data_IF_669483047189
#
_entry.id   IF_669483047189
#
_cell.length_a   1.000
_cell.length_b   1.000
_cell.length_c   1.000
_cell.angle_alpha   90.00
_cell.angle_beta   90.00
_cell.angle_gamma   90.00
#
_symmetry.space_group_name_H-M   'P 1'
#
loop_
_entity.id
_entity.type
_entity.pdbx_description
1 polymer ?
#
# COMPACT_ATOMS: atom_id res chain seq x y z
N UNK A 1 36.12 12.88 -28.87
CA UNK A 1 35.75 11.04 -28.27
C UNK A 1 35.09 11.36 -27.64
N UNK A 2 33.67 9.83 -27.04
CA UNK A 2 33.11 10.09 -26.23
C UNK A 2 33.09 10.09 -24.43
N UNK A 3 32.84 11.25 -23.97
CA UNK A 3 33.53 10.63 -22.61
C UNK A 3 32.66 10.36 -21.20
N UNK A 4 31.63 10.00 -22.08
CA UNK A 4 30.50 9.52 -21.36
C UNK A 4 30.67 8.49 -20.02
N UNK A 5 31.29 7.15 -20.67
CA UNK A 5 31.51 5.91 -19.95
C UNK A 5 32.85 6.14 -19.13
N UNK A 6 33.91 6.84 -19.31
CA UNK A 6 34.41 7.51 -18.03
C UNK A 6 34.22 8.03 -17.56
N UNK A 7 33.73 9.08 -17.26
CA UNK A 7 32.97 10.00 -16.68
C UNK A 7 32.04 9.02 -15.22
N UNK A 8 31.45 8.05 -15.85
CA UNK A 8 30.44 7.16 -15.25
C UNK A 8 31.07 6.06 -14.59
N UNK A 9 32.65 5.67 -14.92
CA UNK A 9 33.37 5.25 -14.27
C UNK A 9 34.24 5.50 -13.23
N UNK A 10 34.43 6.65 -13.53
CA UNK A 10 35.06 7.72 -12.52
C UNK A 10 34.45 7.74 -11.37
N UNK A 11 33.32 7.54 -10.79
CA UNK A 11 32.16 8.14 -10.22
C UNK A 11 32.29 6.77 -9.37
N UNK A 12 32.01 5.63 -9.72
CA UNK A 12 31.89 4.37 -9.76
C UNK A 12 32.92 3.26 -9.65
N UNK A 13 34.02 3.51 -9.26
CA UNK A 13 35.44 3.11 -9.54
C UNK A 13 35.20 1.19 -8.87
N UNK A 14 33.85 0.90 -7.94
CA UNK A 14 33.57 -0.26 -6.83
C UNK A 14 32.90 -1.47 -7.78
N UNK A 15 32.76 -0.89 -8.87
CA UNK A 15 31.94 -1.84 -9.75
C UNK A 15 32.44 -2.47 -11.06
N UNK A 16 34.13 -2.06 -11.58
CA UNK A 16 34.47 -2.04 -12.52
C UNK A 16 35.02 -3.44 -12.45
N UNK A 17 35.11 -4.07 -13.79
CA UNK A 17 35.64 -5.03 -14.27
C UNK A 17 37.23 -4.73 -14.12
N UNK A 18 38.34 -5.80 -14.48
CA UNK A 18 39.76 -5.28 -14.51
C UNK A 18 40.00 -4.72 -15.76
N UNK A 19 39.67 -4.97 -16.81
CA UNK A 19 39.10 -4.53 -18.36
C UNK A 19 39.55 -3.21 -18.31
N UNK A 20 37.72 -2.89 -17.81
CA UNK A 20 37.30 -1.45 -17.51
C UNK A 20 37.78 -0.55 -16.31
N UNK A 21 39.12 -1.01 -15.51
CA UNK A 21 39.96 -0.46 -14.56
C UNK A 21 41.20 -0.17 -15.73
N UNK A 22 41.68 -0.74 -16.42
CA UNK A 22 42.69 -0.97 -17.43
C UNK A 22 42.55 0.19 -18.57
N UNK A 23 41.36 -0.08 -18.61
CA UNK A 23 40.77 1.00 -20.32
C UNK A 23 40.68 2.56 -19.38
N UNK A 24 40.19 2.78 -18.53
CA UNK A 24 39.98 4.26 -17.33
C UNK A 24 41.16 4.21 -17.20
N UNK A 25 42.55 3.36 -16.62
CA UNK A 25 43.74 3.95 -16.45
C UNK A 25 44.62 4.93 -17.36
N UNK A 26 44.49 3.89 -19.11
CA UNK A 26 44.81 4.40 -20.12
C UNK A 26 44.34 6.08 -20.41
N UNK A 27 42.61 5.89 -20.37
CA UNK A 27 42.06 7.52 -20.67
C UNK A 27 42.71 8.56 -19.88
N UNK A 28 42.80 8.26 -18.52
CA UNK A 28 43.17 9.08 -17.63
C UNK A 28 44.76 9.77 -17.93
N UNK A 29 45.45 8.85 -19.06
CA UNK A 29 46.74 9.37 -18.70
C UNK A 29 46.97 9.97 -20.27
N UNK A 30 45.67 10.11 -21.44
CA UNK A 30 45.81 10.69 -22.35
C UNK A 30 44.76 12.18 -22.39
N UNK A 31 43.61 12.23 -21.34
CA UNK A 31 42.60 12.97 -21.66
C UNK A 31 42.46 13.92 -20.15
N UNK A 32 43.51 14.98 -20.14
CA UNK A 32 43.72 16.30 -19.36
C UNK A 32 41.76 16.67 -18.55
N UNK A 33 40.78 16.50 -19.29
CA UNK A 33 39.62 16.81 -18.77
C UNK A 33 39.18 15.72 -18.07
N UNK A 34 38.89 14.39 -18.13
CA UNK A 34 38.82 13.25 -17.13
C UNK A 34 40.26 13.49 -16.16
N UNK A 35 41.09 13.54 -16.01
CA UNK A 35 41.65 13.54 -15.31
C UNK A 35 41.93 14.09 -14.10
N UNK A 36 41.29 15.97 -14.23
CA UNK A 36 40.72 16.86 -13.49
C UNK A 36 39.86 16.36 -12.82
N UNK A 37 38.83 16.10 -13.21
CA UNK A 37 37.69 15.51 -12.86
C UNK A 37 37.56 14.30 -12.05
N UNK A 38 38.74 13.38 -12.15
CA UNK A 38 39.17 12.28 -11.47
C UNK A 38 39.69 12.78 -9.71
N UNK A 39 40.89 13.96 -10.07
CA UNK A 39 41.36 14.33 -9.28
C UNK A 39 40.46 14.96 -8.25
N UNK A 40 39.57 16.12 -8.84
CA UNK A 40 38.19 16.58 -7.78
C UNK A 40 37.78 15.90 -7.33
N UNK A 41 37.25 14.49 -8.08
CA UNK A 41 36.16 13.60 -7.05
C UNK A 41 37.17 12.90 -5.93
N UNK A 42 38.45 12.65 -6.03
CA UNK A 42 39.58 12.30 -5.37
C UNK A 42 38.97 13.03 -3.85
N UNK A 43 39.72 14.55 -4.63
CA UNK A 43 39.64 15.22 -3.17
C UNK A 43 38.09 15.54 -2.01
N UNK A 44 36.69 15.14 -3.16
CA UNK A 44 35.51 14.91 -2.27
C UNK A 44 35.32 13.80 -1.35
N UNK A 45 35.79 12.71 -1.91
CA UNK A 45 35.84 11.86 -0.83
C UNK A 45 37.20 11.63 0.14
N UNK A 46 37.66 12.60 -0.01
CA UNK A 46 39.04 12.36 1.10
C UNK A 46 38.63 13.30 1.91
N UNK A 47 38.01 14.49 2.23
CA UNK A 47 36.93 14.91 2.77
C UNK A 47 36.38 14.71 3.03
N UNK A 48 35.24 14.24 2.30
CA UNK A 48 33.57 13.04 3.17
C UNK A 48 34.29 12.02 4.18
N UNK A 49 35.37 11.27 4.01
CA UNK A 49 35.74 10.23 4.66
C UNK A 49 36.49 10.80 6.08
N UNK A 50 37.28 12.26 5.55
CA UNK A 50 38.22 12.96 7.04
C UNK A 50 37.34 13.46 7.58
N UNK A 51 36.01 14.18 7.03
CA UNK A 51 34.79 14.37 8.70
C UNK A 51 34.47 13.89 9.36
N UNK A 52 35.13 14.35 10.95
CA UNK A 52 34.37 13.57 12.08
C UNK A 52 33.37 13.68 12.05
N UNK A 53 32.70 12.40 12.14
CA UNK A 53 31.39 11.69 12.59
C UNK A 53 30.94 12.45 13.99
N UNK A 54 29.57 13.36 13.55
CA UNK A 54 29.17 14.26 14.80
C UNK A 54 28.48 13.21 16.00
N UNK A 55 29.20 12.28 17.05
CA UNK A 55 28.42 11.22 18.01
C UNK A 55 27.50 12.22 18.16
N UNK A 56 26.09 11.59 18.32
CA UNK A 56 25.03 11.42 18.92
C UNK A 56 25.28 12.46 20.39
N UNK A 57 24.74 13.33 20.78
CA UNK A 57 24.45 13.93 22.16
C UNK A 57 23.97 13.03 23.17
N UNK A 58 25.13 13.42 24.68
CA UNK A 58 24.65 12.29 25.64
C UNK A 58 23.06 12.02 26.40
N UNK A 59 22.58 11.22 26.60
CA UNK A 59 20.97 11.13 26.31
C UNK A 59 20.45 11.11 25.11
N UNK A 60 21.09 10.98 24.27
CA UNK A 60 19.65 11.12 22.65
C UNK A 60 19.13 9.72 22.62
N UNK A 61 19.59 8.56 22.83
CA UNK A 61 19.33 7.40 22.96
C UNK A 61 18.03 7.08 23.83
N UNK A 62 18.37 7.74 24.82
CA UNK A 62 17.43 7.94 26.19
C UNK A 62 15.90 8.89 26.06
N UNK A 63 16.18 9.40 25.20
CA UNK A 63 15.18 10.96 25.19
C UNK A 63 14.27 10.13 23.72
N UNK A 64 14.97 9.39 22.94
CA UNK A 64 14.33 9.01 21.74
C UNK A 64 13.64 7.73 22.13
N UNK A 65 13.76 6.79 23.04
CA UNK A 65 13.33 5.62 23.07
C UNK A 65 11.94 6.12 24.06
N UNK A 66 12.07 7.25 24.79
CA UNK A 66 10.84 7.08 25.84
C UNK A 66 10.32 8.35 24.79
N UNK A 67 10.39 9.12 23.61
CA UNK A 67 9.33 9.40 22.70
C UNK A 67 8.80 8.63 21.85
N UNK A 68 9.57 7.29 21.93
CA UNK A 68 9.43 6.71 20.28
C UNK A 68 7.50 5.84 20.54
N UNK A 69 7.06 5.61 21.62
CA UNK A 69 6.15 5.33 21.80
C UNK A 69 4.79 6.08 21.45
N UNK A 70 4.79 7.78 21.69
CA UNK A 70 4.37 8.59 21.59
C UNK A 70 4.30 8.97 20.29
N UNK A 71 5.41 9.24 19.52
CA UNK A 71 5.90 9.18 18.15
C UNK A 71 5.17 7.92 17.54
N UNK A 72 5.13 6.93 17.36
CA UNK A 72 4.42 5.99 16.82
C UNK A 72 3.05 5.91 16.57
N UNK A 73 2.42 6.26 18.16
CA UNK A 73 0.61 6.73 18.27
C UNK A 73 0.95 7.76 17.22
N UNK A 74 1.15 9.15 17.52
CA UNK A 74 1.00 9.97 16.60
C UNK A 74 1.09 9.76 15.01
N UNK A 75 2.24 9.06 14.83
CA UNK A 75 1.95 8.64 13.13
C UNK A 75 0.85 8.19 13.17
N UNK A 76 0.27 6.91 13.47
CA UNK A 76 -0.44 6.26 13.25
C UNK A 76 -1.66 6.96 13.50
N UNK A 77 -2.36 8.00 14.42
CA UNK A 77 -3.14 8.53 14.14
C UNK A 77 -3.54 9.41 13.05
N UNK A 78 -2.47 10.19 12.36
CA UNK A 78 -2.05 11.01 11.51
C UNK A 78 -2.37 9.91 10.02
N UNK A 79 -1.70 8.60 10.43
CA UNK A 79 -1.99 8.07 9.31
C UNK A 79 -3.65 7.65 9.10
N UNK A 80 -4.45 7.19 10.27
CA UNK A 80 -5.73 6.92 10.23
C UNK A 80 -6.79 7.79 9.14
N UNK A 81 -6.55 9.35 10.35
CA UNK A 81 -6.95 10.36 9.76
C UNK A 81 -6.94 10.71 8.20
N UNK A 82 -5.90 10.38 7.30
CA UNK A 82 -5.43 10.61 6.03
C UNK A 82 -6.44 9.39 5.39
N UNK A 83 -6.06 8.31 5.96
CA UNK A 83 -7.30 7.47 5.33
C UNK A 83 -8.48 7.60 5.27
N UNK A 84 -9.14 7.63 6.41
CA UNK A 84 -10.98 7.81 6.81
C UNK A 84 -10.74 9.19 6.10
N UNK A 85 -10.24 10.06 5.88
CA UNK A 85 -10.28 10.87 5.22
C UNK A 85 -10.41 11.07 3.31
N UNK A 86 -9.41 10.32 2.98
CA UNK A 86 -9.27 9.96 1.47
C UNK A 86 -10.61 9.25 0.97
N UNK A 87 -10.89 7.76 2.00
CA UNK A 87 -11.94 7.08 2.10
C UNK A 87 -12.86 7.86 1.71
N UNK A 88 -13.73 9.07 3.07
CA UNK A 88 -14.62 9.98 3.48
C UNK A 88 -14.44 10.21 2.28
N UNK A 89 -13.69 11.23 1.05
CA UNK A 89 -13.65 12.32 0.35
C UNK A 89 -13.76 11.25 -1.37
N UNK A 90 -13.93 9.83 -1.39
CA UNK A 90 -13.86 9.13 -2.45
C UNK A 90 -15.58 8.61 -2.31
N UNK A 91 -15.96 8.52 -1.32
CA UNK A 91 -16.99 7.99 -1.13
C UNK A 91 -18.18 9.30 -1.34
N UNK A 92 -17.92 10.52 -0.85
CA UNK A 92 -18.58 11.20 -0.88
C UNK A 92 -18.66 11.75 -2.56
N UNK A 93 -17.36 11.50 -3.73
CA UNK A 93 -17.22 11.97 -5.00
C UNK A 93 -18.32 11.03 -5.45
N UNK A 94 -18.11 9.57 -5.31
CA UNK A 94 -18.99 8.29 -5.71
C UNK A 94 -20.05 8.87 -5.92
N UNK A 95 -21.23 9.30 -4.84
CA UNK A 95 -22.08 9.33 -4.41
C UNK A 95 -22.81 10.76 -4.88
N UNK A 96 -21.93 12.04 -5.15
CA UNK A 96 -22.02 13.15 -5.94
C UNK A 96 -22.36 12.98 -7.21
N UNK A 97 -21.15 11.90 -8.02
CA UNK A 97 -21.07 11.38 -9.19
C UNK A 97 -22.70 10.74 -9.90
N UNK A 98 -23.18 9.75 -8.85
CA UNK A 98 -24.16 9.03 -9.21
C UNK A 98 -25.28 9.84 -9.46
N UNK A 99 -24.87 10.51 -7.68
CA UNK A 99 -26.75 11.33 -7.69
C UNK A 99 -26.96 12.85 -9.22
N UNK A 100 -25.45 12.65 -9.59
CA UNK A 100 -25.27 13.86 -10.72
C UNK A 100 -26.00 12.44 -12.01
N UNK A 101 -25.57 11.42 -12.31
CA UNK A 101 -25.39 10.71 -13.22
C UNK A 101 -27.26 10.38 -13.35
N UNK A 102 -27.97 10.04 -11.82
CA UNK A 102 -29.22 9.82 -12.10
C UNK A 102 -30.24 10.96 -12.49
N UNK A 103 -29.68 12.06 -11.91
CA UNK A 103 -30.49 13.70 -12.37
C UNK A 103 -30.58 13.73 -14.19
N UNK A 104 -28.96 13.42 -14.72
CA UNK A 104 -28.81 13.53 -15.98
C UNK A 104 -29.48 13.03 -16.79
N UNK A 105 -29.63 11.30 -16.34
CA UNK A 105 -30.61 10.89 -17.01
C UNK A 105 -31.96 10.42 -16.97
N UNK A 106 -32.69 11.01 -15.93
CA UNK A 106 -33.97 10.18 -15.27
C UNK A 106 -35.03 12.17 -15.07
N UNK A 107 -35.99 12.03 -16.00
CA UNK A 107 -36.39 12.93 -15.43
C UNK A 107 -37.35 12.63 -14.09
N UNK A 108 -37.42 14.04 -13.29
CA UNK A 108 -38.27 13.84 -12.35
C UNK A 108 -39.81 13.19 -12.09
N UNK A 109 -40.13 13.16 -13.14
CA UNK A 109 -41.83 12.20 -13.57
C UNK A 109 -41.32 10.33 -13.36
N UNK A 110 -39.98 10.08 -14.17
CA UNK A 110 -39.73 8.63 -14.23
C UNK A 110 -39.41 8.24 -12.86
N UNK A 111 -39.25 9.12 -12.46
CA UNK A 111 -38.92 8.29 -10.15
C UNK A 111 -39.88 7.93 -9.80
N UNK A 112 -41.27 9.14 -10.19
CA UNK A 112 -42.85 8.81 -9.76
C UNK A 112 -43.17 7.07 -10.23
N UNK A 113 -42.85 7.15 -11.54
CA UNK A 113 -43.10 5.95 -12.10
C UNK A 113 -41.94 4.65 -12.14
N UNK A 114 -40.75 4.94 -11.19
CA UNK A 114 -40.53 3.74 -10.74
C UNK A 114 -40.80 3.24 -9.86
N UNK A 115 -41.25 4.06 -9.00
CA UNK A 115 -41.51 3.87 -7.41
C UNK A 115 -42.93 3.55 -7.33
N UNK A 116 -43.75 3.75 -8.37
CA UNK A 116 -45.01 3.07 -8.97
C UNK A 116 -44.77 1.28 -8.84
N UNK A 117 -43.65 1.42 -9.96
CA UNK A 117 -43.47 -0.33 -10.70
C UNK A 117 -42.96 -0.87 -9.20
N UNK A 118 -42.01 -0.17 -8.90
CA UNK A 118 -41.23 -1.13 -7.56
C UNK A 118 -42.56 -1.11 -6.52
N UNK A 119 -43.49 -0.24 -5.95
CA UNK A 119 -44.99 -0.77 -5.27
C UNK A 119 -45.99 -2.29 -6.42
N UNK A 120 -45.88 -1.74 -7.31
CA UNK A 120 -46.72 -2.92 -7.66
C UNK A 120 -46.21 -4.39 -8.40
N UNK A 121 -44.80 -3.91 -8.08
CA UNK A 121 -44.24 -5.49 -9.03
C UNK A 121 -43.60 -6.07 -7.66
N UNK A 122 -43.53 -5.46 -6.38
CA UNK A 122 -42.98 -5.49 -5.13
C UNK A 122 -44.16 -7.08 -4.97
N UNK A 123 -45.31 -7.26 -4.80
CA UNK A 123 -45.70 -8.55 -4.68
C UNK A 123 -45.79 -9.74 -5.77
N UNK A 124 -45.29 -9.47 -7.01
CA UNK A 124 -44.79 -10.31 -8.10
C UNK A 124 -43.37 -10.70 -7.54
N UNK A 125 -42.46 -9.63 -7.07
CA UNK A 125 -40.91 -10.12 -6.98
C UNK A 125 -40.97 -10.99 -5.27
N UNK A 126 -41.83 -10.85 -4.49
CA UNK A 126 -41.89 -11.31 -3.30
C UNK A 126 -42.28 -13.13 -3.55
N UNK A 127 -42.96 -12.50 -4.60
CA UNK A 127 -43.76 -14.43 -4.53
C UNK A 127 -42.73 -15.53 -5.72
N UNK A 128 -41.67 -14.75 -6.73
CA UNK A 128 -40.83 -14.95 -7.26
C UNK A 128 -39.76 -15.22 -6.23
N UNK A 129 -39.54 -14.68 -5.22
CA UNK A 129 -38.10 -14.75 -4.44
C UNK A 129 -38.49 -16.45 -3.87
N UNK A 130 -39.50 -16.02 -3.22
CA UNK A 130 -40.23 -17.77 -2.45
C UNK A 130 -40.47 -18.44 -3.48
N UNK A 131 -40.52 -18.54 -5.07
CA UNK A 131 -40.98 -19.80 -5.82
C UNK A 131 -39.41 -20.12 -5.98
N UNK A 132 -38.32 -19.00 -6.61
CA UNK A 132 -36.36 -19.39 -6.37
C UNK A 132 -36.20 -20.49 -5.06
N UNK A 133 -36.75 -19.48 -3.82
CA UNK A 133 -36.09 -20.20 -2.43
C UNK A 133 -36.84 -21.44 -2.51
N UNK A 134 -38.26 -22.03 -2.61
CA UNK A 134 -38.62 -23.21 -2.89
C UNK A 134 -38.32 -23.94 -4.12
N UNK A 135 -38.16 -23.36 -4.59
CA UNK A 135 -37.29 -24.40 -6.04
C UNK A 135 -35.85 -25.07 -6.00
N UNK A 136 -34.81 -24.40 -5.40
CA UNK A 136 -33.78 -24.54 -4.68
C UNK A 136 -34.26 -25.21 -3.47
N UNK A 137 -35.08 -25.12 -2.59
CA UNK A 137 -34.70 -25.78 -1.15
C UNK A 137 -35.81 -27.39 -1.69
N UNK A 138 -36.00 -27.69 -3.07
CA UNK A 138 -37.14 -28.85 -3.38
C UNK A 138 -35.78 -29.79 -4.42
N UNK A 139 -35.26 -28.77 -5.18
CA UNK A 139 -34.19 -29.49 -6.12
C UNK A 139 -33.35 -29.45 -5.78
N UNK A 140 -32.74 -29.44 -4.52
CA UNK A 140 -31.15 -29.25 -3.68
C UNK A 140 -31.07 -30.59 -2.94
N UNK A 141 -30.18 -31.80 -2.96
CA UNK A 141 -30.50 -32.89 -2.35
C UNK A 141 -29.65 -32.25 -1.05
N UNK A 142 -30.62 -32.79 -0.34
CA UNK A 142 -29.99 -32.68 1.43
C UNK A 142 -28.28 -32.64 1.35
N UNK A 143 -27.86 -33.83 1.18
CA UNK A 143 -26.13 -33.34 1.09
C UNK A 143 -25.33 -32.70 0.71
N UNK A 144 -26.02 -31.71 -0.27
CA UNK A 144 -25.37 -30.70 -1.31
C UNK A 144 -25.46 -29.18 -0.02
N UNK A 145 -27.15 -29.29 0.38
CA UNK A 145 -26.71 -28.49 1.54
C UNK A 145 -26.09 -28.31 2.63
N UNK A 146 -25.86 -29.37 3.40
CA UNK A 146 -24.48 -30.27 4.20
C UNK A 146 -23.49 -29.54 4.25
N UNK A 147 -22.97 -30.04 2.11
CA UNK A 147 -21.45 -29.70 2.07
C UNK A 147 -21.33 -28.25 2.12
N UNK A 148 -22.74 -27.32 1.53
CA UNK A 148 -22.75 -25.97 1.77
C UNK A 148 -22.29 -25.10 2.49
N UNK A 149 -23.11 -26.08 3.54
CA UNK A 149 -23.11 -25.20 5.29
C UNK A 149 -21.67 -25.50 5.84
N UNK A 150 -21.41 -26.61 5.73
CA UNK A 150 -19.75 -27.09 5.89
C UNK A 150 -19.22 -25.78 5.31
N UNK A 151 -18.58 -25.88 3.82
CA UNK A 151 -17.75 -24.74 3.57
C UNK A 151 -17.92 -23.62 4.42
N UNK A 152 -19.25 -22.92 3.61
CA UNK A 152 -19.43 -21.90 4.71
C UNK A 152 -18.85 -21.60 6.59
N UNK A 153 -18.91 -22.55 7.15
CA UNK A 153 -18.85 -22.71 8.58
C UNK A 153 -16.83 -23.11 8.40
N UNK A 154 -16.46 -23.87 7.49
CA UNK A 154 -15.02 -23.97 7.82
C UNK A 154 -14.38 -22.97 7.11
N UNK A 155 -15.06 -21.81 6.63
CA UNK A 155 -14.58 -20.89 6.38
C UNK A 155 -14.86 -19.47 7.19
N UNK A 156 -15.59 -19.29 8.01
CA UNK A 156 -15.84 -18.62 9.49
C UNK A 156 -15.05 -19.17 10.48
N UNK A 157 -14.99 -20.64 10.71
CA UNK A 157 -13.55 -20.92 11.45
C UNK A 157 -12.43 -20.37 10.96
N UNK A 158 -11.86 -20.45 9.98
CA UNK A 158 -10.88 -19.92 9.27
C UNK A 158 -10.49 -18.47 9.74
N UNK A 159 -11.43 -17.41 9.29
CA UNK A 159 -11.29 -16.14 9.30
C UNK A 159 -11.68 -15.52 11.08
N UNK A 160 -12.25 -16.75 11.90
CA UNK A 160 -11.49 -16.48 13.79
C UNK A 160 -10.77 -16.78 13.99
N UNK A 161 -9.95 -17.81 13.79
CA UNK A 161 -9.39 -18.42 14.10
C UNK A 161 -7.77 -17.26 13.42
N UNK A 162 -7.34 -17.29 12.12
CA UNK A 162 -6.93 -16.25 11.20
C UNK A 162 -6.82 -15.11 12.25
N UNK A 163 -7.98 -14.36 12.41
CA UNK A 163 -8.14 -12.84 12.99
C UNK A 163 -7.71 -13.03 14.72
N UNK A 164 -8.07 -14.37 15.46
CA UNK A 164 -7.50 -14.09 16.72
C UNK A 164 -6.09 -14.13 16.81
N UNK A 165 -5.58 -15.22 15.73
CA UNK A 165 -4.10 -15.77 16.38
C UNK A 165 -3.65 -13.83 15.56
N UNK A 166 -3.79 -13.36 15.08
CA UNK A 166 -3.05 -12.14 14.42
C UNK A 166 -3.62 -11.07 15.50
N UNK A 167 -4.56 -10.94 15.73
CA UNK A 167 -5.10 -10.51 17.43
C UNK A 167 -4.11 -10.33 18.16
N UNK A 168 -4.38 -11.85 18.95
CA UNK A 168 -3.00 -12.27 19.99
C UNK A 168 -1.15 -12.18 19.76
N UNK A 169 -0.93 -11.89 17.88
CA UNK A 169 0.48 -11.88 17.97
C UNK A 169 0.45 -10.02 17.90
N UNK A 170 -0.50 -9.39 17.94
CA UNK A 170 -0.17 -7.99 17.82
C UNK A 170 -0.54 -7.48 19.10
N UNK A 171 -0.93 -8.49 20.52
CA UNK A 171 -1.16 -7.98 21.98
C UNK A 171 0.18 -8.72 22.42
N UNK A 172 0.97 -9.78 21.92
CA UNK A 172 1.95 -9.97 22.63
C UNK A 172 3.48 -9.13 22.09
N UNK A 173 3.28 -8.55 20.79
CA UNK A 173 4.01 -8.44 20.39
C UNK A 173 4.39 -6.11 20.98
N UNK A 174 3.14 -6.09 21.63
CA UNK A 174 2.59 -4.79 22.25
C UNK A 174 3.75 -5.01 23.93
N UNK A 175 3.71 -5.91 24.18
CA UNK A 175 3.92 -6.10 25.52
C UNK A 175 5.63 -6.27 25.93
N UNK A 176 5.87 -7.22 24.23
CA UNK A 176 7.40 -6.90 24.91
C UNK A 176 8.19 -5.48 24.20
N UNK A 177 7.11 -4.54 24.15
CA UNK A 177 7.80 -3.14 24.02
C UNK A 177 7.66 -2.10 25.22
N UNK A 178 6.91 -2.48 25.77
CA UNK A 178 7.17 -1.84 27.34
C UNK A 178 7.86 -2.63 28.35
#
# INVERSE_FOLDING_TARGET
MNHQPFETWNLDRTKLTPDQQTELARHLETCPECKRMAAAWECVQVEMKTTQSIKAPAGFATRFQNSLAERRRQAHYRQTRKMLGILGISLLVIFLLLAASILARTSPAAWIGSIIRTIVDAPFNLLELRFIAVFWLAKIPPLAWIGASSVITAWIVVFTLTGALTYKRFHHQGELLR
#
